data_IF_498026118778
#
_entry.id   IF_498026118778
#
_cell.length_a   1.000
_cell.length_b   1.000
_cell.length_c   1.000
_cell.angle_alpha   90.00
_cell.angle_beta   90.00
_cell.angle_gamma   90.00
#
_symmetry.space_group_name_H-M   'P 1'
#
loop_
_entity.id
_entity.type
_entity.pdbx_description
1 polymer ?
#
# COMPACT_ATOMS: atom_id res chain seq x y z
N UNK A 1 17.69 7.50 14.10
CA UNK A 1 17.32 6.80 13.81
C UNK A 1 16.32 5.76 14.28
N UNK A 2 15.45 5.72 13.11
CA UNK A 2 14.19 5.00 13.41
C UNK A 2 13.62 4.03 11.91
N UNK A 3 13.09 3.65 12.52
CA UNK A 3 12.37 2.21 11.14
C UNK A 3 10.70 1.92 11.33
N UNK A 4 10.25 1.67 10.12
CA UNK A 4 8.55 1.90 10.14
C UNK A 4 7.79 0.71 11.05
N UNK A 5 8.91 -0.88 11.20
CA UNK A 5 8.68 -1.74 11.47
C UNK A 5 9.47 -2.55 12.17
N UNK A 6 9.01 -3.47 13.17
CA UNK A 6 9.93 -4.52 13.11
C UNK A 6 10.41 -5.58 12.04
N UNK A 7 9.95 -6.13 11.12
CA UNK A 7 10.34 -6.48 10.31
C UNK A 7 11.55 -5.78 9.62
N UNK A 8 11.89 -4.67 9.20
CA UNK A 8 12.73 -4.21 9.30
C UNK A 8 14.06 -3.13 9.95
N UNK A 9 13.72 -3.16 11.75
CA UNK A 9 14.85 -2.95 12.67
C UNK A 9 15.37 -4.47 12.69
N UNK A 10 14.68 -6.06 12.48
CA UNK A 10 15.34 -7.27 12.05
C UNK A 10 16.56 -7.26 10.77
N UNK A 11 15.91 -6.74 9.93
CA UNK A 11 16.69 -6.60 8.72
C UNK A 11 18.20 -5.96 8.76
N UNK A 12 18.08 -4.75 9.56
CA UNK A 12 18.92 -4.08 9.47
C UNK A 12 19.77 -3.82 11.08
N UNK A 13 19.43 -4.96 11.44
CA UNK A 13 20.03 -5.23 12.65
C UNK A 13 19.95 -4.18 13.84
N UNK A 14 19.47 -3.60 13.71
CA UNK A 14 18.56 -2.66 14.45
C UNK A 14 17.97 -2.94 15.82
N UNK A 15 17.92 -2.36 17.17
CA UNK A 15 17.42 -2.91 18.74
C UNK A 15 15.95 -2.44 18.29
N UNK A 16 15.13 -3.54 18.96
CA UNK A 16 13.87 -3.63 18.64
C UNK A 16 12.83 -2.03 19.01
N UNK A 17 13.35 -0.84 19.67
CA UNK A 17 13.20 0.02 20.21
C UNK A 17 13.26 1.11 19.18
N UNK A 18 14.09 0.68 18.11
CA UNK A 18 13.91 1.54 16.71
C UNK A 18 13.09 1.43 15.95
N UNK A 19 12.20 -0.01 15.84
CA UNK A 19 11.06 0.03 15.25
C UNK A 19 9.68 1.00 16.48
N UNK A 20 9.38 2.26 15.71
CA UNK A 20 8.15 3.07 15.95
C UNK A 20 7.14 2.88 14.73
N UNK A 21 6.76 3.44 14.37
CA UNK A 21 5.62 2.95 12.89
C UNK A 21 6.30 4.12 11.42
N UNK A 22 5.50 4.23 10.95
CA UNK A 22 5.35 5.42 10.20
C UNK A 22 5.21 6.74 10.07
N UNK A 23 6.08 7.73 9.70
CA UNK A 23 5.77 8.89 10.18
C UNK A 23 4.37 9.82 9.84
N UNK A 24 3.73 9.14 8.60
CA UNK A 24 2.37 9.82 8.91
C UNK A 24 1.13 10.05 9.95
N UNK A 25 1.77 9.24 10.87
CA UNK A 25 1.26 9.23 12.07
C UNK A 25 1.28 10.24 12.77
N UNK A 26 2.48 11.49 12.26
CA UNK A 26 2.52 12.32 12.91
C UNK A 26 1.48 13.56 12.18
N UNK A 27 0.60 13.27 11.42
CA UNK A 27 -0.82 13.79 10.72
C UNK A 27 -1.42 14.02 12.09
N UNK A 28 -1.95 13.44 12.81
CA UNK A 28 -2.87 13.14 14.24
C UNK A 28 -2.36 14.37 15.19
N UNK A 29 -1.21 14.60 15.10
CA UNK A 29 -0.18 16.00 15.90
C UNK A 29 -0.85 17.87 15.13
N UNK A 30 -1.08 17.78 13.78
CA UNK A 30 -1.90 18.56 13.51
C UNK A 30 -3.18 19.17 13.72
N UNK A 31 -3.22 20.35 14.17
CA UNK A 31 -4.77 20.67 14.21
C UNK A 31 -5.73 20.46 13.25
N UNK A 32 -5.70 20.65 12.00
CA UNK A 32 -6.17 20.85 10.97
C UNK A 32 -6.64 19.04 10.49
N UNK A 33 -5.51 18.12 11.34
CA UNK A 33 -5.48 16.37 10.95
C UNK A 33 -5.94 16.12 11.87
N UNK A 34 -6.81 16.21 13.12
CA UNK A 34 -7.37 15.66 14.02
C UNK A 34 -8.52 14.85 13.64
N UNK A 35 -8.59 13.60 14.30
CA UNK A 35 -9.61 12.44 13.63
C UNK A 35 -10.88 12.88 13.58
N UNK A 36 -11.95 13.46 13.25
CA UNK A 36 -13.06 13.54 12.90
C UNK A 36 -14.13 12.54 14.46
N UNK A 37 -15.12 12.86 14.74
CA UNK A 37 -15.90 12.11 15.21
C UNK A 37 -17.04 11.07 14.42
N UNK A 38 -16.97 9.56 14.83
CA UNK A 38 -18.02 8.77 13.73
C UNK A 38 -18.78 9.68 13.30
N UNK A 39 -20.15 10.80 13.88
CA UNK A 39 -21.32 11.08 13.53
C UNK A 39 -20.68 11.79 12.29
N UNK A 40 -19.53 12.49 11.98
CA UNK A 40 -19.00 13.14 11.03
C UNK A 40 -19.17 12.55 9.79
N UNK A 41 -18.60 11.16 9.43
CA UNK A 41 -18.08 10.01 8.70
C UNK A 41 -18.79 9.56 8.05
N UNK A 42 -18.75 9.23 6.55
CA UNK A 42 -19.97 9.17 6.09
C UNK A 42 -19.17 7.99 4.64
N UNK A 43 -19.58 6.96 4.08
CA UNK A 43 -19.25 6.63 2.78
C UNK A 43 -18.13 5.26 3.09
N UNK A 44 -17.75 5.16 2.11
CA UNK A 44 -16.71 4.01 1.57
C UNK A 44 -15.74 4.57 0.31
N UNK A 45 -14.57 3.99 0.94
CA UNK A 45 -13.63 5.21 -0.44
C UNK A 45 -12.94 3.79 -0.21
N UNK A 46 -12.52 3.53 -1.97
CA UNK A 46 -11.28 2.47 -2.30
C UNK A 46 -10.24 3.42 -2.51
N UNK A 47 -8.79 3.34 -2.37
CA UNK A 47 -7.58 3.84 -2.61
C UNK A 47 -6.79 2.45 -2.98
N UNK A 48 -6.47 2.41 -4.96
CA UNK A 48 -5.51 1.56 -5.05
C UNK A 48 -4.14 2.30 -4.39
N UNK A 49 -3.01 1.08 -5.12
CA UNK A 49 -1.89 1.26 -5.17
C UNK A 49 -1.48 2.06 -6.22
N UNK A 50 -1.26 3.29 -6.45
CA UNK A 50 -0.66 4.35 -7.85
C UNK A 50 -0.66 3.52 -9.01
N UNK A 51 0.34 2.43 -8.60
CA UNK A 51 0.75 1.44 -10.05
C UNK A 51 -0.34 0.73 -10.52
N UNK A 52 -1.40 0.25 -9.90
CA UNK A 52 -2.57 -0.62 -10.10
C UNK A 52 -3.53 0.57 -11.35
N UNK A 53 -3.17 2.08 -11.83
CA UNK A 53 -4.15 2.88 -12.12
C UNK A 53 -3.58 2.95 -13.44
N UNK A 54 -2.13 2.58 -13.46
CA UNK A 54 -1.21 2.65 -15.44
C UNK A 54 -2.54 1.44 -16.40
N UNK A 55 -2.85 0.83 -15.49
CA UNK A 55 -3.76 -0.34 -16.39
C UNK A 55 -4.71 -0.77 -16.08
N UNK A 56 -5.56 -0.53 -14.80
CA UNK A 56 -6.85 -1.11 -14.48
C UNK A 56 -7.82 0.32 -14.49
N UNK A 57 -9.15 -0.44 -14.27
CA UNK A 57 -10.10 0.74 -14.95
C UNK A 57 -10.73 0.93 -13.44
N UNK A 58 -10.55 1.32 -12.10
CA UNK A 58 -10.65 1.16 -11.02
C UNK A 58 -12.00 2.21 -10.71
N UNK A 59 -11.92 3.62 -11.45
CA UNK A 59 -12.40 4.70 -11.09
C UNK A 59 -14.07 3.95 -11.22
N UNK A 60 -14.17 2.83 -12.54
CA UNK A 60 -15.72 2.55 -13.31
C UNK A 60 -16.10 1.25 -12.18
N UNK A 61 -14.91 0.27 -11.69
CA UNK A 61 -14.80 -0.10 -10.53
C UNK A 61 -16.15 0.18 -9.32
N UNK A 62 -15.23 1.36 -8.93
CA UNK A 62 -15.57 1.82 -8.29
C UNK A 62 -17.25 2.37 -7.70
N UNK A 63 -17.49 2.92 -9.10
CA UNK A 63 -19.05 3.21 -9.83
C UNK A 63 -19.79 2.22 -9.67
N UNK A 64 -19.38 0.82 -10.07
CA UNK A 64 -20.54 0.16 -9.78
C UNK A 64 -20.26 -0.45 -8.62
N UNK A 65 -19.27 -0.63 -7.63
CA UNK A 65 -19.75 -0.84 -6.74
C UNK A 65 -20.41 -0.26 -5.77
N UNK A 66 -20.80 1.14 -6.33
CA UNK A 66 -21.24 2.11 -5.04
C UNK A 66 -20.11 2.61 -3.68
N UNK A 67 -18.41 2.62 -4.45
CA UNK A 67 -17.96 2.82 -3.05
C UNK A 67 -17.14 3.87 -4.16
N UNK A 68 -16.47 4.95 -3.09
CA UNK A 68 -16.25 6.04 -3.67
C UNK A 68 -14.55 5.46 -4.03
N UNK A 69 -14.29 6.05 -5.57
CA UNK A 69 -13.03 6.28 -6.03
C UNK A 69 -11.86 7.08 -5.43
N UNK A 70 -10.64 7.36 -4.45
CA UNK A 70 -9.66 8.27 -4.26
C UNK A 70 -8.44 7.62 -5.13
N UNK A 71 -7.91 8.56 -5.79
CA UNK A 71 -6.96 8.37 -6.46
C UNK A 71 -5.59 8.68 -5.63
N UNK A 72 -4.43 8.09 -5.13
CA UNK A 72 -3.73 8.12 -3.90
C UNK A 72 -2.48 9.35 -4.60
N UNK A 73 -2.42 9.77 -6.05
CA UNK A 73 -1.73 9.84 -6.42
C UNK A 73 -2.17 11.93 -6.74
N UNK A 74 -3.19 12.21 -6.18
CA UNK A 74 -4.07 13.35 -6.30
C UNK A 74 -2.51 13.87 -5.07
N UNK A 75 -3.78 15.59 -4.98
CA UNK A 75 -3.14 16.29 -3.71
C UNK A 75 -2.97 15.67 -2.71
N UNK A 76 -1.99 15.56 -1.74
CA UNK A 76 -2.15 15.01 -0.45
C UNK A 76 -3.23 15.88 0.52
N UNK A 77 -3.45 17.11 0.79
CA UNK A 77 -4.52 17.69 1.67
C UNK A 77 -5.32 16.97 1.08
N UNK A 78 -6.17 17.29 0.44
CA UNK A 78 -7.45 16.62 -0.47
C UNK A 78 -7.77 14.96 -0.26
N UNK A 79 -6.27 14.27 -0.55
CA UNK A 79 -6.27 12.90 -0.10
C UNK A 79 -6.58 12.36 1.21
N UNK A 80 -5.80 13.23 2.42
CA UNK A 80 -5.98 13.04 3.30
C UNK A 80 -7.63 13.68 3.98
N UNK A 81 -8.25 15.06 3.54
CA UNK A 81 -8.84 15.43 4.01
C UNK A 81 -10.59 14.16 3.82
N UNK A 82 -10.40 13.39 2.85
CA UNK A 82 -11.66 12.16 2.12
C UNK A 82 -11.53 11.03 2.97
N UNK A 83 -9.88 10.64 3.18
CA UNK A 83 -10.38 9.66 3.98
C UNK A 83 -10.44 10.04 5.37
N UNK A 84 -10.31 11.28 5.75
CA UNK A 84 -10.38 11.26 6.93
C UNK A 84 -12.00 11.70 7.62
N UNK A 85 -13.01 12.00 6.73
CA UNK A 85 -14.50 12.21 6.22
C UNK A 85 -15.20 10.56 6.33
N UNK A 86 -13.92 9.63 5.76
CA UNK A 86 -14.59 8.23 5.31
C UNK A 86 -15.09 7.61 6.24
N UNK A 87 -16.01 6.69 6.55
CA UNK A 87 -16.56 5.90 7.45
C UNK A 87 -15.90 4.53 7.51
N UNK A 88 -15.35 4.05 6.43
CA UNK A 88 -14.18 3.16 6.17
C UNK A 88 -13.58 3.31 4.65
N UNK A 89 -12.31 2.71 5.02
CA UNK A 89 -11.18 3.09 3.81
C UNK A 89 -10.56 1.42 3.59
N UNK A 90 -11.15 0.43 2.05
CA UNK A 90 -10.68 -0.16 1.60
C UNK A 90 -9.06 0.26 0.87
N UNK A 91 -8.01 -0.29 1.40
CA UNK A 91 -6.59 0.17 1.20
C UNK A 91 -5.97 -0.83 0.10
N UNK A 92 -5.30 -0.86 -1.03
CA UNK A 92 -4.59 -1.35 -1.69
C UNK A 92 -2.99 -0.41 -1.76
N UNK A 93 -3.08 0.83 -1.57
CA UNK A 93 -2.11 1.96 -0.98
C UNK A 93 -2.11 1.65 0.64
N UNK A 94 -0.46 1.31 1.17
CA UNK A 94 -0.35 1.30 2.37
C UNK A 94 -0.83 2.18 2.92
N UNK A 95 -0.16 3.58 2.21
CA UNK A 95 -0.66 4.92 3.22
C UNK A 95 -1.69 5.48 3.33
N UNK A 96 -2.68 4.78 2.28
CA UNK A 96 -4.23 5.34 2.49
C UNK A 96 -4.47 4.64 3.71
N UNK A 97 -3.81 2.79 4.16
CA UNK A 97 -4.55 2.56 5.54
C UNK A 97 -3.85 3.15 6.89
N UNK A 98 -2.59 3.76 6.55
CA UNK A 98 -1.82 4.37 7.37
C UNK A 98 -2.68 5.91 7.90
N UNK A 99 -2.74 6.13 6.84
CA UNK A 99 -3.83 7.97 6.88
C UNK A 99 -4.86 7.68 7.71
N UNK A 100 -5.59 6.45 7.06
CA UNK A 100 -6.59 5.99 7.43
C UNK A 100 -7.00 5.24 9.12
N UNK A 101 -6.11 4.90 9.30
CA UNK A 101 -5.54 4.58 11.01
C UNK A 101 -5.38 5.39 11.65
N UNK A 102 -4.19 6.58 11.50
CA UNK A 102 -4.06 7.62 11.90
C UNK A 102 -4.95 9.02 12.39
N UNK A 103 -6.39 8.60 11.34
CA UNK A 103 -7.31 9.79 11.35
C UNK A 103 -8.58 8.95 11.83
N UNK A 104 -8.18 7.52 12.60
CA UNK A 104 -9.17 6.50 13.66
C UNK A 104 -9.95 6.10 12.65
N UNK A 105 -10.06 5.92 10.94
CA UNK A 105 -11.12 5.40 10.25
C UNK A 105 -10.82 4.11 10.32
N UNK A 106 -11.62 3.17 10.37
CA UNK A 106 -11.66 1.54 10.06
C UNK A 106 -11.05 1.36 8.92
N UNK A 107 -9.63 0.42 8.67
CA UNK A 107 -9.37 -0.05 6.70
C UNK A 107 -9.11 -1.35 6.43
N UNK A 108 -9.77 -2.28 5.23
CA UNK A 108 -9.59 -3.28 5.16
C UNK A 108 -8.42 -3.43 4.24
N UNK A 109 -7.61 -4.19 4.30
CA UNK A 109 -6.21 -3.86 3.04
C UNK A 109 -6.55 -4.90 2.08
N UNK A 110 -6.13 -4.54 1.01
CA UNK A 110 -6.62 -5.56 -0.47
C UNK A 110 -5.63 -5.27 -1.47
N UNK A 111 -5.67 -6.60 -2.33
CA UNK A 111 -4.15 -6.60 -3.06
C UNK A 111 -4.92 -6.79 -5.04
N UNK A 112 -4.63 -5.71 -5.59
CA UNK A 112 -5.18 -5.28 -6.47
C UNK A 112 -4.07 -6.43 -7.70
N UNK A 113 -2.21 -6.62 -7.01
CA UNK A 113 -1.90 -6.88 -8.01
C UNK A 113 -0.69 -7.57 -7.01
N UNK A 114 0.39 -8.11 -7.99
CA UNK A 114 1.54 -8.97 -7.54
C UNK A 114 2.77 -7.87 -6.90
N UNK A 115 2.64 -6.20 -7.25
CA UNK A 115 3.34 -5.60 -7.17
C UNK A 115 3.10 -5.37 -5.44
N UNK A 116 2.03 -5.20 -5.06
CA UNK A 116 1.98 -4.87 -3.29
C UNK A 116 3.08 -5.80 -2.76
N UNK A 117 3.54 -4.91 -1.90
CA UNK A 117 4.76 -5.16 -1.35
C UNK A 117 4.25 -5.82 0.33
N UNK A 118 4.18 -7.09 0.56
CA UNK A 118 3.46 -7.66 1.73
C UNK A 118 4.71 -7.76 2.80
N UNK A 119 5.66 -7.49 2.62
CA UNK A 119 6.93 -6.84 3.84
C UNK A 119 6.49 -5.49 3.83
N UNK A 120 6.77 -4.22 3.13
CA UNK A 120 6.10 -2.98 3.89
C UNK A 120 4.64 -3.15 4.62
N UNK A 121 3.78 -4.06 3.90
CA UNK A 121 2.59 -4.52 5.09
C UNK A 121 2.93 -5.02 6.25
N UNK A 122 3.27 -5.76 6.38
CA UNK A 122 3.49 -6.86 7.88
C UNK A 122 4.20 -6.72 8.36
N UNK A 123 5.43 -4.98 7.93
CA UNK A 123 6.16 -4.52 8.67
C UNK A 123 5.72 -3.19 10.06
N UNK A 124 4.73 -2.71 8.68
CA UNK A 124 3.75 -1.49 9.33
C UNK A 124 2.59 -2.22 10.42
N UNK A 125 2.04 -3.33 9.80
CA UNK A 125 0.72 -3.60 10.68
C UNK A 125 1.40 -4.43 11.87
N UNK A 126 2.61 -4.57 11.88
CA UNK A 126 2.90 -5.30 13.20
C UNK A 126 3.72 -4.23 14.44
N UNK A 127 4.26 -2.70 13.10
CA UNK A 127 4.15 -1.83 14.33
C UNK A 127 2.83 -1.61 15.38
N UNK A 128 1.99 -1.38 14.27
CA UNK A 128 0.26 -1.08 15.18
C UNK A 128 0.25 -1.84 15.63
N UNK A 129 0.29 -2.86 15.77
CA UNK A 129 -0.28 -4.31 16.76
C UNK A 129 -1.35 -4.81 15.99
N UNK A 130 -1.35 -4.59 14.49
CA UNK A 130 -2.97 -5.10 13.71
C UNK A 130 -2.63 -6.34 12.92
N UNK A 131 -3.34 -6.93 12.44
CA UNK A 131 -2.89 -8.17 11.41
C UNK A 131 -3.36 -7.59 10.09
N UNK A 132 -2.36 -8.20 9.57
CA UNK A 132 -2.58 -7.73 7.52
C UNK A 132 -2.83 -9.34 7.38
N UNK A 133 -4.48 -9.16 6.95
CA UNK A 133 -5.10 -10.06 6.32
C UNK A 133 -5.62 -9.51 4.88
N UNK A 134 -4.88 -9.19 4.50
CA UNK A 134 -5.15 -8.85 2.63
C UNK A 134 -6.29 -9.73 2.14
N UNK A 135 -7.21 -9.18 1.19
CA UNK A 135 -8.51 -9.47 0.36
C UNK A 135 -7.93 -9.79 -0.53
N UNK A 136 -7.39 -10.59 -1.44
CA UNK A 136 -7.22 -10.27 -3.46
C UNK A 136 -8.33 -10.02 -4.36
N UNK A 137 -8.08 -9.22 -4.96
CA UNK A 137 -9.09 -8.31 -6.15
C UNK A 137 -8.60 -8.60 -7.13
N UNK A 138 -9.94 -9.45 -7.92
CA UNK A 138 -9.37 -9.75 -9.60
C UNK A 138 -9.04 -8.35 -10.37
N UNK A 139 -8.63 -8.57 -11.19
CA UNK A 139 -8.12 -7.52 -11.67
C UNK A 139 -9.10 -6.58 -12.84
N UNK A 140 -9.22 -5.55 -12.96
CA UNK A 140 -10.24 -4.86 -13.58
C UNK A 140 -10.31 -5.13 -14.86
N UNK A 141 -9.28 -5.18 -15.57
CA UNK A 141 -9.07 -5.08 -17.02
C UNK A 141 -8.06 -6.61 -17.23
N UNK A 142 -7.99 -6.99 -18.26
CA UNK A 142 -7.00 -8.08 -18.86
C UNK A 142 -5.69 -7.04 -19.20
N UNK A 143 -5.60 -6.13 -19.27
CA UNK A 143 -3.72 -5.43 -19.21
C UNK A 143 -3.67 -5.53 -18.21
N UNK A 144 -4.57 -5.03 -17.30
CA UNK A 144 -3.91 -4.85 -15.77
C UNK A 144 -3.32 -6.74 -14.95
N UNK A 145 -4.28 -7.55 -15.43
CA UNK A 145 -4.04 -9.28 -15.63
C UNK A 145 -2.84 -9.29 -16.31
N UNK A 146 -2.40 -9.21 -17.43
CA UNK A 146 -1.09 -9.44 -18.25
C UNK A 146 -0.20 -8.66 -17.93
N UNK A 147 -0.02 -7.40 -17.68
CA UNK A 147 0.68 -7.18 -16.54
C UNK A 147 1.27 -7.52 -15.10
N UNK A 148 0.56 -7.84 -14.27
CA UNK A 148 0.32 -8.63 -13.06
C UNK A 148 1.38 -9.84 -13.21
N UNK A 149 0.92 -10.95 -14.10
CA UNK A 149 1.54 -11.69 -14.68
C UNK A 149 2.87 -11.60 -14.72
N UNK A 150 3.21 -10.37 -15.79
CA UNK A 150 4.57 -10.25 -16.26
C UNK A 150 5.74 -9.84 -15.27
N UNK A 151 4.91 -9.20 -13.88
CA UNK A 151 6.01 -8.90 -13.06
C UNK A 151 7.14 -9.67 -12.68
N UNK A 152 6.90 -11.17 -12.59
CA UNK A 152 8.00 -11.99 -11.88
C UNK A 152 9.57 -11.81 -12.93
N UNK A 153 9.09 -11.48 -14.19
CA UNK A 153 9.99 -11.64 -15.13
C UNK A 153 11.50 -10.54 -15.02
N UNK A 154 10.74 -8.87 -14.59
CA UNK A 154 11.41 -7.97 -14.47
C UNK A 154 11.53 -7.77 -12.48
N UNK A 155 11.63 -8.94 -11.77
CA UNK A 155 11.76 -8.59 -10.26
C UNK A 155 10.76 -7.93 -9.52
N UNK A 156 9.80 -7.73 -10.15
CA UNK A 156 8.74 -6.55 -9.31
C UNK A 156 7.85 -7.27 -9.09
N UNK A 157 8.11 -8.84 -8.46
CA UNK A 157 6.63 -9.53 -7.95
C UNK A 157 7.46 -9.00 -6.34
N UNK A 158 6.64 -8.26 -5.26
CA UNK A 158 6.44 -8.33 -3.78
C UNK A 158 5.17 -9.16 -3.22
N UNK A 159 4.47 -9.41 -3.81
CA UNK A 159 3.49 -9.98 -3.15
C UNK A 159 3.74 -11.37 -3.00
N UNK A 160 3.43 -11.89 -1.34
CA UNK A 160 3.56 -12.87 -1.09
C UNK A 160 2.37 -14.18 -0.26
N UNK A 161 1.88 -14.81 -0.79
CA UNK A 161 0.36 -15.33 -0.15
C UNK A 161 0.51 -16.90 0.45
N UNK A 162 0.63 -17.28 1.46
CA UNK A 162 0.22 -16.51 2.92
C UNK A 162 1.19 -15.46 3.21
N UNK A 163 0.53 -14.08 3.30
CA UNK A 163 1.91 -13.11 4.40
C UNK A 163 2.06 -13.72 5.65
N UNK A 164 2.79 -14.95 5.69
CA UNK A 164 3.38 -15.11 6.81
C UNK A 164 4.58 -14.36 7.06
N UNK A 165 5.51 -13.44 8.44
CA UNK A 165 6.63 -13.07 8.28
C UNK A 165 8.38 -14.22 8.06
N UNK A 166 7.85 -15.65 7.73
CA UNK A 166 9.07 -16.68 7.79
C UNK A 166 8.78 -16.40 5.69
N UNK A 167 7.79 -16.61 5.41
CA UNK A 167 7.34 -16.45 3.91
C UNK A 167 8.27 -15.18 2.95
N UNK A 168 7.96 -14.15 3.94
CA UNK A 168 7.94 -12.50 3.61
C UNK A 168 9.73 -12.47 3.89
N UNK A 169 9.91 -12.65 4.84
CA UNK A 169 11.45 -12.53 5.44
C UNK A 169 12.55 -13.30 4.25
N UNK A 170 12.22 -14.85 3.77
CA UNK A 170 12.86 -15.74 3.05
C UNK A 170 13.25 -15.17 1.29
N UNK A 171 11.67 -14.65 1.31
CA UNK A 171 11.20 -13.63 0.17
C UNK A 171 12.35 -12.73 -0.21
N UNK A 172 12.29 -11.78 0.95
CA UNK A 172 13.06 -10.31 0.55
C UNK A 172 14.50 -11.04 1.16
N UNK A 173 15.08 -12.06 1.21
CA UNK A 173 16.33 -12.31 1.40
C UNK A 173 16.94 -12.88 -0.20
N UNK A 174 16.12 -13.68 -0.48
CA UNK A 174 15.83 -13.74 -1.92
C UNK A 174 16.26 -12.89 -2.68
N UNK A 175 15.37 -12.24 -2.75
CA UNK A 175 15.29 -10.80 -3.57
C UNK A 175 16.62 -10.04 -3.75
N UNK A 176 17.28 -9.74 -2.45
CA UNK A 176 17.95 -8.99 -2.08
C UNK A 176 19.32 -9.62 -2.87
N UNK A 177 19.58 -10.98 -2.50
CA UNK A 177 20.63 -11.57 -3.19
C UNK A 177 20.52 -11.96 -4.49
N UNK A 178 19.73 -11.73 -5.36
CA UNK A 178 19.48 -11.94 -6.73
C UNK A 178 19.64 -10.40 -7.56
N UNK A 179 19.17 -9.14 -6.52
CA UNK A 179 18.95 -8.22 -7.12
C UNK A 179 21.11 -7.74 -6.76
N UNK A 180 21.73 -8.16 -6.11
CA UNK A 180 23.06 -7.91 -5.76
C UNK A 180 23.72 -8.67 -6.79
N UNK A 181 23.68 -9.57 -7.79
CA UNK A 181 24.07 -9.97 -8.76
C UNK A 181 24.52 -9.07 -10.10
N UNK A 182 25.52 -9.31 -10.42
CA UNK A 182 26.16 -8.67 -11.65
C UNK A 182 25.62 -8.16 -12.72
N UNK A 183 25.16 -9.86 -12.91
CA UNK A 183 24.33 -9.72 -14.54
C UNK A 183 22.62 -9.54 -14.30
N UNK A 184 21.82 -8.79 -12.60
CA UNK A 184 20.48 -8.57 -12.44
C UNK A 184 20.09 -6.92 -13.31
N UNK A 185 21.06 -6.68 -13.49
CA UNK A 185 20.58 -4.68 -14.55
C UNK A 185 20.33 -5.32 -15.62
N UNK A 186 21.53 -6.39 -16.52
CA UNK A 186 21.13 -6.73 -17.70
C UNK A 186 19.57 -7.63 -17.57
N UNK A 187 19.73 -8.76 -16.64
CA UNK A 187 18.20 -9.70 -17.32
C UNK A 187 17.25 -8.20 -17.14
N UNK A 188 16.78 -7.69 -15.91
CA UNK A 188 16.52 -6.45 -15.95
C UNK A 188 16.20 -5.89 -16.88
N UNK A 189 16.40 -5.21 -17.28
CA UNK A 189 16.17 -4.55 -19.06
C UNK A 189 16.05 -5.33 -19.95
N UNK A 190 16.52 -6.94 -20.22
CA UNK A 190 16.18 -7.41 -21.01
C UNK A 190 14.29 -8.06 -20.86
N UNK A 191 14.29 -8.47 -19.91
CA UNK A 191 12.82 -8.54 -19.36
C UNK A 191 11.84 -7.33 -19.61
N UNK A 192 12.43 -6.06 -19.37
CA UNK A 192 11.65 -5.28 -19.76
C UNK A 192 11.30 -4.83 -21.10
N UNK A 193 12.46 -5.19 -21.92
CA UNK A 193 12.26 -4.76 -23.13
C UNK A 193 11.27 -5.89 -23.81
N UNK A 194 11.08 -7.31 -23.45
CA UNK A 194 10.28 -8.05 -24.02
C UNK A 194 8.73 -7.82 -23.57
N UNK A 195 8.70 -7.34 -22.24
CA UNK A 195 7.30 -7.04 -22.29
C UNK A 195 6.32 -5.76 -23.07
N UNK A 196 7.93 -4.83 -23.28
CA UNK A 196 7.33 -3.52 -23.61
C UNK A 196 7.59 -3.57 -25.18
N UNK A 197 8.10 -4.47 -25.28
CA UNK A 197 8.26 -5.05 -26.88
C UNK A 197 7.20 -5.91 -27.64
N UNK A 198 6.97 -6.50 -26.71
CA UNK A 198 6.12 -7.88 -27.17
C UNK A 198 4.76 -7.91 -26.72
N UNK A 199 4.69 -7.94 -25.44
CA UNK A 199 3.15 -8.68 -24.50
C UNK A 199 2.90 -6.85 -24.57
N UNK A 200 3.12 -5.71 -24.37
CA UNK A 200 2.17 -4.83 -24.61
C UNK A 200 1.94 -4.16 -25.81
N UNK A 201 2.74 -4.90 -26.96
CA UNK A 201 1.87 -4.68 -28.13
C UNK A 201 0.72 -5.27 -28.60
N UNK A 202 0.72 -6.44 -27.64
CA UNK A 202 0.01 -7.84 -28.18
C UNK A 202 -1.63 -7.13 -27.31
N UNK A 203 -0.82 -6.74 -26.06
CA UNK A 203 -2.42 -6.35 -25.88
C UNK A 203 -3.09 -5.09 -25.99
N UNK A 204 -2.42 -4.10 -26.47
CA UNK A 204 -2.42 -2.91 -27.47
C UNK A 204 -3.71 -3.48 -28.86
N UNK A 205 -3.24 -4.65 -29.54
CA UNK A 205 -3.87 -5.23 -30.58
C UNK A 205 -5.16 -6.14 -30.19
N UNK A 206 -5.41 -6.02 -28.86
CA UNK A 206 -5.94 -7.16 -28.29
C UNK A 206 -7.05 -5.63 -28.03
N UNK A 207 -6.58 -4.89 -27.61
CA UNK A 207 -7.91 -3.69 -27.19
C UNK A 207 -8.17 -3.05 -28.26
N UNK A 208 -7.61 -2.83 -29.03
CA UNK A 208 -8.12 -2.46 -30.33
C UNK A 208 -9.29 -3.57 -31.24
N UNK A 209 -9.27 -4.48 -31.08
CA UNK A 209 -9.58 -5.75 -32.29
C UNK A 209 -11.44 -5.65 -32.05
N UNK A 210 -11.55 -4.42 -31.12
CA UNK A 210 -13.40 -4.41 -30.98
C UNK A 210 -14.15 -5.49 -30.33
N UNK A 211 -13.34 -6.65 -30.33
CA UNK A 211 -14.37 -7.98 -29.96
C UNK A 211 -14.28 -8.22 -28.48
N UNK A 212 -15.24 -7.83 -27.69
CA UNK A 212 -15.40 -8.34 -26.34
C UNK A 212 -15.93 -7.05 -25.68
N UNK A 213 -16.05 -6.06 -26.02
CA UNK A 213 -17.04 -5.16 -24.69
C UNK A 213 -17.50 -5.81 -23.77
N UNK A 214 -18.54 -6.90 -24.14
CA UNK A 214 -19.35 -7.56 -23.28
C UNK A 214 -18.16 -8.28 -21.73
N UNK A 215 -16.98 -8.81 -22.60
CA UNK A 215 -15.74 -9.63 -21.61
C UNK A 215 -15.11 -8.18 -20.76
N UNK A 216 -15.11 -7.25 -21.32
CA UNK A 216 -14.63 -6.17 -20.32
C UNK A 216 -15.50 -5.47 -19.23
N UNK A 217 -16.62 -5.50 -19.86
CA UNK A 217 -17.93 -5.59 -18.76
C UNK A 217 -17.97 -5.93 -17.69
N UNK A 218 -17.99 -7.59 -17.90
CA UNK A 218 -17.99 -8.31 -17.07
C UNK A 218 -16.83 -8.43 -16.27
N UNK A 219 -15.70 -8.41 -16.12
CA UNK A 219 -14.38 -8.16 -15.26
C UNK A 219 -14.57 -7.24 -14.85
N UNK A 220 -14.77 -6.30 -15.28
CA UNK A 220 -14.96 -4.73 -14.41
C UNK A 220 -16.61 -5.09 -13.22
N UNK A 221 -17.59 -5.72 -13.62
CA UNK A 221 -18.83 -6.41 -12.67
C UNK A 221 -17.94 -7.23 -11.60
N UNK A 222 -17.82 -8.32 -12.28
CA UNK A 222 -16.60 -9.54 -11.24
C UNK A 222 -15.57 -8.61 -10.45
N UNK A 223 -14.68 -7.56 -10.81
CA UNK A 223 -14.01 -6.94 -9.83
C UNK A 223 -15.30 -5.78 -8.36
N UNK A 224 -16.14 -5.04 -9.78
CA UNK A 224 -16.89 -4.76 -8.28
C UNK A 224 -17.93 -5.48 -7.87
N UNK A 225 -18.52 -6.58 -7.73
CA UNK A 225 -18.86 -7.39 -6.95
C UNK A 225 -17.98 -7.97 -5.96
N UNK A 226 -16.64 -7.89 -6.41
CA UNK A 226 -15.59 -8.12 -5.46
C UNK A 226 -15.33 -7.22 -4.02
N UNK A 227 -14.94 -5.91 -4.56
CA UNK A 227 -14.85 -4.48 -3.81
C UNK A 227 -16.20 -4.89 -2.99
N UNK A 228 -17.12 -5.08 -3.49
CA UNK A 228 -18.70 -4.87 -2.52
C UNK A 228 -18.49 -5.98 -1.08
N UNK A 229 -18.38 -6.78 -1.77
CA UNK A 229 -18.06 -8.04 -0.83
C UNK A 229 -16.53 -7.69 0.31
N UNK A 230 -15.79 -7.45 -0.05
CA UNK A 230 -14.48 -6.52 0.43
C UNK A 230 -14.71 -5.39 1.60
N UNK A 231 -15.76 -4.73 1.62
CA UNK A 231 -16.58 -3.92 2.33
C UNK A 231 -17.53 -4.39 3.24
N UNK A 232 -18.00 -5.04 3.04
CA UNK A 232 -18.63 -6.26 4.54
C UNK A 232 -17.87 -6.93 5.15
N UNK A 233 -16.38 -7.33 4.78
CA UNK A 233 -15.36 -7.81 5.42
C UNK A 233 -14.84 -6.97 7.04
N UNK A 234 -14.69 -7.86 8.05
CA UNK A 234 -13.95 -7.58 9.24
C UNK A 234 -13.01 -6.16 9.14
N UNK A 235 -13.35 -4.89 9.22
CA UNK A 235 -11.97 -3.63 8.90
C UNK A 235 -11.17 -4.01 10.64
N UNK A 236 -9.84 -3.04 10.14
CA UNK A 236 -8.79 -3.28 11.29
C UNK A 236 -9.01 -1.97 11.98
N UNK A 237 -8.33 -1.50 13.12
CA UNK A 237 -8.08 -0.11 13.39
C UNK A 237 -7.05 -0.66 15.03
N UNK A 238 -5.65 0.07 14.99
CA UNK A 238 -5.07 -0.04 15.91
C UNK A 238 -5.74 0.26 17.21
N UNK A 239 -4.72 -0.42 18.12
CA UNK A 239 -5.66 -0.20 19.45
C UNK A 239 -5.05 1.34 20.22
N UNK A 240 -6.31 2.53 20.22
CA UNK A 240 -5.47 3.42 21.07
C UNK A 240 -4.77 3.96 22.26
N UNK A 241 -4.14 2.87 22.55
CA UNK A 241 -2.99 2.91 23.44
C UNK A 241 -2.20 2.84 22.55
N UNK A 242 -1.63 1.70 21.82
CA UNK A 242 -0.71 1.36 20.85
C UNK A 242 -0.48 2.57 20.07
N UNK A 243 -1.91 2.89 19.32
CA UNK A 243 -1.58 4.58 18.73
C UNK A 243 -1.27 5.89 19.01
N UNK A 244 -1.52 6.12 20.72
CA UNK A 244 -0.87 7.11 21.40
C UNK A 244 0.47 6.80 21.80
N UNK A 245 0.92 5.83 22.08
CA UNK A 245 2.33 5.66 22.68
C UNK A 245 3.27 5.24 21.20
N UNK A 246 3.15 4.92 19.80
CA UNK A 246 3.67 5.30 18.65
C UNK A 246 3.99 7.04 18.48
N UNK A 247 2.30 7.89 18.56
CA UNK A 247 2.64 9.12 18.05
C UNK A 247 3.46 9.32 19.39
N UNK A 248 3.36 9.55 20.44
CA UNK A 248 4.35 10.21 21.15
C UNK A 248 6.09 9.53 21.06
N UNK A 249 5.95 8.67 21.00
CA UNK A 249 7.66 7.70 20.97
C UNK A 249 8.11 8.51 19.40
N UNK A 250 7.12 8.95 18.36
CA UNK A 250 7.44 9.76 17.43
C UNK A 250 7.47 10.98 17.45
N UNK A 251 7.21 11.95 18.18
CA UNK A 251 7.23 13.41 18.51
C UNK A 251 8.21 13.41 19.32
N UNK A 252 8.50 12.32 20.19
CA UNK A 252 10.28 12.36 21.24
C UNK A 252 11.31 12.40 20.05
N UNK A 253 10.92 11.53 18.86
CA UNK A 253 12.46 11.62 17.63
C UNK A 253 12.26 12.99 17.21
N UNK A 254 11.50 13.78 16.82
CA UNK A 254 11.27 14.86 15.96
C UNK A 254 12.10 16.21 17.13
N UNK A 255 11.68 15.95 18.56
CA UNK A 255 12.27 17.00 19.45
C UNK A 255 13.74 16.87 19.44
N UNK A 256 13.75 15.24 19.95
CA UNK A 256 15.45 15.34 19.76
C UNK A 256 16.20 15.61 18.57
N UNK A 257 15.82 15.99 17.08
CA UNK A 257 16.29 16.09 16.07
C UNK A 257 16.41 17.78 16.08
N UNK A 258 15.00 18.06 16.94
CA UNK A 258 14.91 19.84 16.90
C UNK A 258 16.39 20.24 17.99
N UNK A 259 16.63 19.67 19.34
CA UNK A 259 17.50 20.03 20.00
C UNK A 259 18.81 19.78 19.42
N UNK A 260 19.11 18.75 18.32
CA UNK A 260 20.61 18.70 18.12
C UNK A 260 21.02 19.82 17.32
N UNK A 261 19.75 20.14 15.93
CA UNK A 261 19.81 21.26 15.16
C UNK A 261 19.88 22.41 15.53
N UNK A 262 19.56 22.47 17.09
CA UNK A 262 19.82 23.77 17.66
C UNK A 262 20.84 23.88 17.92
N UNK A 263 21.80 22.39 18.42
CA UNK A 263 23.20 22.76 19.07
C UNK A 263 24.23 22.97 18.15
N UNK A 264 24.06 22.68 16.99
CA UNK A 264 24.96 22.29 16.23
C UNK A 264 26.00 20.88 15.68
N UNK A 265 26.09 20.23 16.64
CA UNK A 265 26.39 18.41 16.39
C UNK A 265 25.38 17.85 15.43
N UNK A 266 25.74 17.92 14.21
CA UNK A 266 25.46 16.95 13.65
C UNK A 266 26.02 15.41 12.87
N UNK A 267 27.15 15.44 13.75
CA UNK A 267 29.07 14.01 13.92
C UNK A 267 27.51 13.20 14.53
N UNK A 268 26.65 13.11 15.67
CA UNK A 268 26.58 12.06 16.47
C UNK A 268 25.82 11.38 16.38
N UNK A 269 25.18 11.28 14.82
CA UNK A 269 23.74 10.58 14.69
C UNK A 269 24.27 9.16 13.30
N UNK A 270 25.40 9.12 13.45
CA UNK A 270 25.72 7.82 12.68
C UNK A 270 25.68 6.74 13.71
#
# INVERSE_FOLDING_TARGET
MSVRGPLSARVLELPADKAITDGALLLSTLSEYRPLPEAERAGCVFVPHHQALDAGNWPEVCRRAGIEFLDPRGDSRDVVARLRRARLVIADSMHAAIIADTMRVPWIPVVTSLEINTFKWLDWCGSMEVPYRPIELPASTLDEWVRSMALPIHGQRYHVSPPTETKVLSHYRRSVAIKQRAWWPLAQRCGERIYFSGVRRVLRAAHFSGLTRSAREARIDVAAAALRRAAETPSWLSDDRVWRNRTDRLCDQVERLRSHSRSGDLEALM
#
